data_IF_091189743491
#
_entry.id   IF_091189743491
#
_cell.length_a   1.000
_cell.length_b   1.000
_cell.length_c   1.000
_cell.angle_alpha   90.00
_cell.angle_beta   90.00
_cell.angle_gamma   90.00
#
_symmetry.space_group_name_H-M   'P 1'
#
loop_
_entity.id
_entity.type
_entity.pdbx_description
1 polymer ?
#
# COMPACT_ATOMS: atom_id res chain seq x y z
N UNK A 1 5.22 64.02 -13.64
CA UNK A 1 4.12 63.35 -15.00
C UNK A 1 5.01 62.28 -15.44
N UNK A 2 3.73 61.24 -15.87
CA UNK A 2 3.76 59.78 -16.07
C UNK A 2 4.89 58.86 -15.22
N UNK A 3 3.74 57.67 -15.39
CA UNK A 3 4.02 56.61 -16.04
C UNK A 3 2.83 55.42 -15.71
N UNK A 4 1.66 55.68 -15.08
CA UNK A 4 0.24 54.57 -14.75
C UNK A 4 0.25 53.51 -16.39
N UNK A 5 0.86 53.30 -16.66
CA UNK A 5 0.75 52.83 -18.19
C UNK A 5 0.88 51.16 -18.84
N UNK A 6 2.42 50.30 -17.54
CA UNK A 6 2.25 49.42 -17.99
C UNK A 6 1.89 48.01 -17.01
N UNK A 7 1.21 48.56 -16.00
CA UNK A 7 0.50 47.25 -15.02
C UNK A 7 -1.32 46.50 -15.47
N UNK A 8 -1.59 47.53 -16.42
CA UNK A 8 -2.96 46.63 -17.21
C UNK A 8 -2.82 46.02 -18.36
N UNK A 9 -1.50 46.05 -19.24
CA UNK A 9 -1.47 45.34 -20.11
C UNK A 9 -1.24 43.62 -19.61
N UNK A 10 -0.32 43.47 -18.34
CA UNK A 10 0.21 42.30 -18.38
C UNK A 10 -1.02 41.61 -17.44
N UNK A 11 -1.99 42.31 -17.60
CA UNK A 11 -2.85 41.34 -16.38
C UNK A 11 -4.39 40.80 -17.11
N UNK A 12 -4.53 41.74 -18.20
CA UNK A 12 -5.14 40.98 -19.60
C UNK A 12 -4.57 39.84 -20.38
N UNK A 13 -3.21 39.71 -20.54
CA UNK A 13 -2.59 39.06 -21.12
C UNK A 13 -2.56 37.59 -20.43
N UNK A 14 -2.27 37.63 -18.84
CA UNK A 14 -2.77 36.56 -17.84
C UNK A 14 -4.18 35.96 -17.98
N UNK A 15 -4.71 36.82 -18.31
CA UNK A 15 -6.37 36.06 -18.58
C UNK A 15 -6.79 35.50 -19.70
N UNK A 16 -6.34 35.74 -20.30
CA UNK A 16 -6.57 35.15 -21.96
C UNK A 16 -5.66 33.84 -21.76
N UNK A 17 -4.62 33.54 -21.46
CA UNK A 17 -3.64 32.65 -21.24
C UNK A 17 -4.55 31.62 -20.29
N UNK A 18 -5.12 31.92 -19.24
CA UNK A 18 -5.73 31.08 -18.45
C UNK A 18 -7.10 30.25 -19.39
N UNK A 19 -7.95 31.07 -19.81
CA UNK A 19 -9.21 30.51 -20.37
C UNK A 19 -9.03 29.64 -21.67
N UNK A 20 -7.93 29.70 -22.33
CA UNK A 20 -7.37 29.18 -23.65
C UNK A 20 -6.98 27.59 -23.15
N UNK A 21 -6.31 27.91 -21.96
CA UNK A 21 -5.70 27.03 -21.35
C UNK A 21 -6.39 25.53 -20.39
N UNK A 22 -7.73 26.29 -20.05
CA UNK A 22 -8.61 25.75 -19.59
C UNK A 22 -9.65 25.31 -20.69
N UNK A 23 -9.68 25.63 -21.86
CA UNK A 23 -10.27 24.93 -23.04
C UNK A 23 -10.33 24.02 -23.84
N UNK A 24 -8.69 24.36 -23.47
CA UNK A 24 -7.89 22.84 -24.14
C UNK A 24 -7.72 21.66 -23.04
N UNK A 25 -8.05 22.18 -22.18
CA UNK A 25 -7.63 20.63 -21.28
C UNK A 25 -9.10 19.92 -20.97
N UNK A 26 -10.54 20.60 -21.41
CA UNK A 26 -11.68 20.37 -20.83
C UNK A 26 -11.66 19.02 -21.76
N UNK A 27 -11.12 19.45 -23.47
CA UNK A 27 -11.35 18.25 -24.62
C UNK A 27 -10.47 17.11 -24.04
N UNK A 28 -9.75 17.07 -23.22
CA UNK A 28 -9.00 15.39 -22.69
C UNK A 28 -9.77 14.96 -21.60
N UNK A 29 -10.81 14.59 -21.85
CA UNK A 29 -11.80 13.84 -20.96
C UNK A 29 -11.05 12.80 -21.58
N UNK A 30 -10.16 12.22 -20.43
CA UNK A 30 -9.53 10.41 -20.99
C UNK A 30 -10.68 9.66 -20.46
N UNK A 31 -11.15 9.61 -21.66
CA UNK A 31 -11.47 7.92 -22.04
C UNK A 31 -10.97 6.95 -20.82
N UNK A 32 -11.90 6.92 -19.19
CA UNK A 32 -11.38 6.13 -18.36
C UNK A 32 -12.04 4.42 -18.77
N UNK A 33 -10.97 4.23 -19.20
CA UNK A 33 -11.49 2.45 -19.91
C UNK A 33 -11.86 1.90 -18.93
N UNK A 34 -13.40 1.48 -19.05
CA UNK A 34 -13.93 0.83 -18.35
C UNK A 34 -13.51 -0.78 -17.72
N UNK A 35 -13.36 -0.32 -16.43
CA UNK A 35 -12.54 -1.64 -15.40
C UNK A 35 -13.30 -3.09 -16.01
N UNK A 36 -12.51 -3.52 -16.41
CA UNK A 36 -12.77 -5.55 -16.69
C UNK A 36 -13.30 -5.93 -15.46
N UNK A 37 -14.58 -5.98 -15.34
CA UNK A 37 -15.10 -7.03 -14.31
C UNK A 37 -14.50 -8.53 -14.47
N UNK A 38 -14.18 -9.20 -13.96
CA UNK A 38 -13.39 -10.47 -14.01
C UNK A 38 -15.01 -11.09 -12.89
N UNK A 39 -15.07 -12.84 -12.95
CA UNK A 39 -15.40 -13.33 -12.81
C UNK A 39 -16.78 -12.75 -12.60
N UNK A 40 -17.65 -13.10 -13.38
CA UNK A 40 -18.93 -12.32 -13.40
C UNK A 40 -20.21 -13.86 -13.47
N UNK A 41 -19.40 -14.81 -13.19
CA UNK A 41 -20.67 -15.97 -12.49
C UNK A 41 -20.58 -16.35 -11.15
N UNK A 42 -21.55 -17.34 -10.76
CA UNK A 42 -21.40 -17.70 -9.69
C UNK A 42 -20.99 -19.00 -9.20
N UNK A 43 -20.80 -19.40 -7.84
CA UNK A 43 -21.02 -20.70 -7.64
C UNK A 43 -21.91 -21.60 -7.98
N UNK A 44 -23.35 -20.99 -7.76
CA UNK A 44 -24.23 -21.72 -8.05
C UNK A 44 -24.35 -22.27 -9.53
N UNK A 45 -23.92 -20.76 -10.49
CA UNK A 45 -23.74 -21.26 -12.00
C UNK A 45 -23.03 -22.31 -12.26
N UNK A 46 -21.60 -22.32 -11.80
CA UNK A 46 -20.49 -23.44 -12.07
C UNK A 46 -21.75 -24.90 -11.74
N UNK A 47 -22.20 -24.79 -10.55
CA UNK A 47 -22.59 -26.11 -10.04
C UNK A 47 -23.80 -26.63 -11.09
N UNK A 48 -24.45 -25.71 -11.67
CA UNK A 48 -25.38 -25.74 -12.54
C UNK A 48 -25.01 -26.12 -13.86
N UNK A 49 -23.81 -25.81 -14.19
CA UNK A 49 -23.20 -25.91 -15.22
C UNK A 49 -22.67 -27.30 -15.33
N UNK A 50 -22.02 -27.94 -14.30
CA UNK A 50 -21.48 -29.16 -14.21
C UNK A 50 -22.67 -30.06 -14.21
N UNK A 51 -23.56 -30.15 -13.20
CA UNK A 51 -24.88 -30.92 -13.25
C UNK A 51 -25.58 -31.29 -14.64
N UNK A 52 -25.70 -30.16 -15.49
CA UNK A 52 -25.91 -29.94 -17.54
C UNK A 52 -24.66 -30.52 -18.06
N UNK A 53 -23.69 -31.29 -17.68
CA UNK A 53 -22.93 -31.64 -18.33
C UNK A 53 -22.70 -33.12 -18.70
N UNK A 54 -23.38 -33.71 -19.77
CA UNK A 54 -22.74 -35.26 -19.76
C UNK A 54 -21.31 -35.36 -19.76
N UNK A 55 -20.95 -36.36 -18.99
CA UNK A 55 -19.23 -37.17 -19.28
C UNK A 55 -18.98 -37.18 -20.55
N UNK A 56 -19.68 -37.40 -21.55
CA UNK A 56 -18.61 -37.77 -22.71
C UNK A 56 -19.01 -36.70 -23.50
N UNK A 57 -18.86 -35.60 -23.60
CA UNK A 57 -18.62 -34.27 -24.12
C UNK A 57 -18.62 -32.97 -23.24
N UNK A 58 -17.57 -32.42 -23.23
CA UNK A 58 -17.13 -31.00 -22.95
C UNK A 58 -18.14 -29.76 -23.68
N UNK A 59 -19.25 -30.27 -23.99
CA UNK A 59 -20.12 -28.75 -24.55
C UNK A 59 -20.94 -28.51 -23.38
N UNK A 60 -20.61 -26.88 -22.93
CA UNK A 60 -21.22 -26.16 -22.38
C UNK A 60 -22.94 -25.90 -22.96
N UNK A 61 -23.82 -26.91 -22.26
CA UNK A 61 -25.18 -26.19 -23.31
C UNK A 61 -25.78 -25.71 -22.27
N UNK A 62 -25.95 -24.25 -22.15
CA UNK A 62 -27.09 -23.50 -21.84
C UNK A 62 -26.11 -22.64 -20.81
N UNK A 63 -26.29 -20.78 -20.76
CA UNK A 63 -27.10 -20.02 -20.15
C UNK A 63 -25.87 -19.71 -18.53
N UNK A 64 -24.21 -20.00 -19.15
CA UNK A 64 -23.93 -19.33 -18.10
C UNK A 64 -23.00 -18.36 -18.93
N UNK A 65 -22.95 -17.00 -18.57
CA UNK A 65 -21.45 -16.32 -19.05
C UNK A 65 -19.72 -17.14 -18.65
N UNK A 66 -19.99 -17.97 -18.48
CA UNK A 66 -18.80 -18.80 -17.71
C UNK A 66 -17.51 -19.21 -19.07
N UNK A 67 -16.69 -18.37 -18.82
CA UNK A 67 -15.53 -18.69 -19.82
C UNK A 67 -15.43 -20.23 -20.39
N UNK A 68 -15.34 -21.03 -21.27
CA UNK A 68 -14.89 -22.08 -21.51
C UNK A 68 -13.36 -22.77 -20.71
N UNK A 69 -12.30 -22.06 -20.45
CA UNK A 69 -10.96 -22.75 -20.33
C UNK A 69 -11.56 -22.51 -18.69
N UNK A 70 -12.25 -21.76 -17.91
CA UNK A 70 -12.50 -21.74 -16.46
C UNK A 70 -13.70 -23.20 -16.16
N UNK A 71 -14.82 -23.43 -16.78
CA UNK A 71 -15.77 -24.51 -16.75
C UNK A 71 -14.54 -25.95 -16.48
N UNK A 72 -14.16 -26.01 -17.90
CA UNK A 72 -13.05 -27.16 -18.18
C UNK A 72 -11.83 -26.99 -16.80
N UNK A 73 -11.79 -26.01 -16.53
CA UNK A 73 -10.61 -26.26 -15.04
C UNK A 73 -11.55 -26.66 -13.49
N UNK A 74 -12.73 -26.20 -13.57
CA UNK A 74 -13.73 -26.23 -12.64
C UNK A 74 -13.78 -27.60 -12.66
N UNK A 75 -14.42 -28.27 -14.08
CA UNK A 75 -15.08 -29.76 -14.34
C UNK A 75 -13.78 -30.96 -14.07
N UNK A 76 -12.11 -30.37 -14.20
CA UNK A 76 -11.38 -31.25 -14.14
C UNK A 76 -10.85 -31.29 -12.64
N UNK A 77 -11.48 -30.03 -11.82
CA UNK A 77 -11.21 -30.32 -10.53
C UNK A 77 -9.68 -29.72 -10.52
N UNK A 78 -9.01 -29.16 -11.36
CA UNK A 78 -7.55 -28.86 -11.86
C UNK A 78 -6.96 -27.23 -10.63
N UNK A 79 -8.21 -27.13 -9.79
CA UNK A 79 -7.99 -25.69 -9.35
C UNK A 79 -7.50 -26.09 -7.57
N UNK A 80 -6.11 -25.43 -7.22
CA UNK A 80 -5.85 -25.63 -5.75
C UNK A 80 -6.34 -24.79 -4.79
N UNK A 81 -6.71 -23.63 -4.99
CA UNK A 81 -7.85 -22.76 -4.19
C UNK A 81 -9.03 -22.05 -4.84
N UNK A 82 -9.46 -22.24 -6.06
CA UNK A 82 -10.29 -21.61 -6.23
C UNK A 82 -11.99 -22.71 -6.69
N UNK A 83 -12.10 -23.39 -5.91
CA UNK A 83 -12.93 -24.29 -5.11
C UNK A 83 -14.60 -24.07 -4.61
N UNK A 84 -15.28 -24.82 -4.79
CA UNK A 84 -16.59 -24.34 -4.08
C UNK A 84 -16.99 -22.93 -4.52
N UNK A 85 -17.08 -22.03 -3.34
CA UNK A 85 -17.86 -20.47 -3.34
C UNK A 85 -16.51 -19.66 -3.45
N UNK A 86 -15.88 -20.15 -3.50
CA UNK A 86 -14.37 -19.34 -3.14
C UNK A 86 -13.67 -19.04 -5.04
N UNK A 87 -13.78 -17.48 -5.64
CA UNK A 87 -13.40 -17.26 -6.48
C UNK A 87 -12.08 -16.37 -6.30
N UNK A 88 -10.88 -17.41 -6.52
CA UNK A 88 -9.71 -16.49 -6.12
C UNK A 88 -8.77 -16.13 -7.58
N UNK A 89 -9.26 -14.49 -7.45
CA UNK A 89 -8.55 -13.82 -8.34
C UNK A 89 -7.19 -13.24 -8.37
N UNK A 90 -6.22 -13.17 -9.30
CA UNK A 90 -5.29 -12.39 -8.96
C UNK A 90 -4.15 -13.99 -8.65
N UNK A 91 -2.59 -13.26 -8.33
CA UNK A 91 -1.80 -14.20 -7.36
C UNK A 91 -2.16 -14.10 -5.92
N UNK A 92 -2.16 -15.80 -5.57
CA UNK A 92 -2.56 -15.75 -4.35
C UNK A 92 -0.86 -15.13 -3.00
N UNK A 93 -1.30 -14.88 -2.15
CA UNK A 93 -0.76 -14.72 -0.80
C UNK A 93 0.83 -15.55 -0.70
N UNK A 94 2.05 -14.77 -0.80
CA UNK A 94 2.89 -15.93 0.03
C UNK A 94 2.92 -16.12 1.30
N UNK A 95 2.42 -15.40 2.52
CA UNK A 95 2.62 -15.84 3.52
C UNK A 95 0.94 -16.85 4.13
N UNK A 96 0.89 -17.85 5.04
CA UNK A 96 -0.30 -18.21 5.55
C UNK A 96 -0.70 -17.05 6.69
N UNK A 97 -2.24 -16.96 6.91
CA UNK A 97 -3.22 -16.02 7.55
C UNK A 97 -2.30 -15.95 9.35
N UNK A 98 -1.55 -17.17 9.77
CA UNK A 98 -0.94 -16.90 10.75
C UNK A 98 0.20 -16.56 10.60
N UNK A 99 0.99 -16.76 9.80
CA UNK A 99 2.62 -15.85 9.62
C UNK A 99 2.21 -14.00 9.35
N UNK A 100 1.21 -13.70 9.06
CA UNK A 100 0.69 -12.74 8.50
C UNK A 100 0.24 -11.84 9.98
N UNK A 101 -0.54 -12.55 10.52
CA UNK A 101 -0.55 -12.42 12.23
C UNK A 101 0.21 -11.80 12.81
N UNK A 102 1.37 -12.79 13.16
CA UNK A 102 2.74 -12.97 13.78
C UNK A 102 3.24 -11.67 13.53
N UNK A 103 3.64 -10.96 12.34
CA UNK A 103 4.20 -10.03 11.46
C UNK A 103 3.20 -8.83 12.05
N UNK A 104 1.91 -8.85 12.10
CA UNK A 104 1.28 -7.37 12.58
C UNK A 104 1.93 -7.35 14.08
N UNK A 105 1.27 -8.35 14.97
CA UNK A 105 1.70 -8.32 16.50
C UNK A 105 3.36 -7.61 16.36
N UNK A 106 4.19 -8.10 15.52
CA UNK A 106 5.71 -7.53 15.71
C UNK A 106 5.33 -5.68 15.16
N UNK A 107 5.17 -5.45 14.10
CA UNK A 107 4.78 -3.98 14.07
C UNK A 107 4.41 -3.31 14.76
N UNK A 108 3.37 -3.77 15.47
CA UNK A 108 2.58 -3.55 17.09
C UNK A 108 3.46 -3.28 18.20
N UNK A 109 4.24 -4.23 18.52
CA UNK A 109 5.30 -4.36 19.29
C UNK A 109 6.22 -3.51 18.96
N UNK A 110 6.63 -3.45 17.92
CA UNK A 110 7.74 -2.09 17.43
C UNK A 110 7.45 -0.44 17.69
N UNK A 111 6.33 -0.69 17.28
CA UNK A 111 5.81 1.26 17.14
C UNK A 111 5.13 1.27 18.57
N UNK A 112 4.67 0.22 19.90
CA UNK A 112 4.20 0.77 21.01
C UNK A 112 5.96 1.17 21.37
N UNK A 113 7.12 0.59 21.01
CA UNK A 113 8.46 0.77 21.76
C UNK A 113 9.23 2.26 20.93
N UNK A 114 8.18 3.09 20.21
CA UNK A 114 8.42 4.25 19.46
C UNK A 114 9.43 4.44 18.13
N UNK A 115 9.55 2.82 17.65
CA UNK A 115 10.31 2.55 16.21
C UNK A 115 9.60 3.13 15.32
N UNK A 116 10.17 3.97 14.65
CA UNK A 116 9.25 4.80 13.44
C UNK A 116 9.51 3.29 12.40
N UNK A 117 8.48 2.28 11.88
CA UNK A 117 8.21 1.22 11.23
C UNK A 117 8.43 1.35 9.64
N UNK A 118 9.14 2.03 8.68
CA UNK A 118 9.08 1.99 7.58
C UNK A 118 8.57 1.03 6.64
N UNK A 119 7.84 1.71 4.98
CA UNK A 119 7.20 0.57 4.47
C UNK A 119 8.54 -0.11 3.95
N UNK A 120 9.59 0.16 3.80
CA UNK A 120 10.76 -0.78 3.62
C UNK A 120 11.38 -1.38 4.36
N UNK A 121 11.66 -1.68 5.75
CA UNK A 121 11.26 -2.35 7.03
C UNK A 121 10.37 -3.54 6.90
N UNK A 122 9.14 -3.00 6.70
CA UNK A 122 8.20 -4.09 6.43
C UNK A 122 8.31 -5.45 5.45
N UNK A 123 8.74 -4.37 4.11
CA UNK A 123 9.53 -5.25 2.83
C UNK A 123 10.27 -6.01 3.23
N UNK A 124 11.48 -5.91 4.16
CA UNK A 124 12.47 -6.54 4.35
C UNK A 124 12.32 -7.45 5.34
N UNK A 125 11.77 -7.53 6.17
CA UNK A 125 10.96 -8.21 7.61
C UNK A 125 10.15 -9.15 6.91
N UNK A 126 9.07 -8.92 5.88
CA UNK A 126 8.83 -9.99 5.00
C UNK A 126 9.65 -10.84 4.52
N UNK A 127 11.06 -10.58 3.53
CA UNK A 127 11.85 -11.33 3.36
C UNK A 127 12.51 -12.01 4.03
N UNK A 128 12.43 -11.47 5.55
CA UNK A 128 13.81 -12.42 6.18
C UNK A 128 13.06 -13.81 6.79
N UNK A 129 11.62 -13.23 6.84
CA UNK A 129 10.72 -14.41 7.63
C UNK A 129 10.02 -15.28 6.64
N UNK A 130 10.55 -15.13 5.54
CA UNK A 130 10.06 -15.87 4.22
C UNK A 130 11.25 -17.06 3.90
N UNK A 131 12.63 -16.22 4.04
CA UNK A 131 13.67 -17.05 3.65
C UNK A 131 14.50 -17.71 5.39
N UNK A 132 13.91 -17.32 6.65
CA UNK A 132 14.01 -18.20 7.78
C UNK A 132 13.21 -19.70 7.74
N UNK A 133 11.92 -19.03 7.41
CA UNK A 133 10.93 -20.31 7.65
C UNK A 133 11.11 -21.39 6.10
N UNK A 134 12.11 -21.05 5.38
CA UNK A 134 11.98 -22.00 3.87
C UNK A 134 10.84 -21.83 3.04
N UNK A 135 9.95 -20.32 3.15
CA UNK A 135 9.14 -20.71 2.58
C UNK A 135 9.17 -20.07 1.02
N UNK A 136 9.06 -20.58 -0.08
CA UNK A 136 8.64 -20.27 -1.12
C UNK A 136 8.28 -19.50 -1.80
N UNK A 137 8.73 -18.06 -2.47
CA UNK A 137 8.51 -16.48 -2.57
C UNK A 137 9.13 -16.37 -3.48
N UNK A 138 8.59 -15.26 -3.94
CA UNK A 138 8.76 -14.61 -5.61
C UNK A 138 9.45 -13.12 -4.97
N UNK A 139 9.82 -13.20 -3.94
CA UNK A 139 10.63 -11.58 -3.61
C UNK A 139 11.91 -11.62 -4.30
N UNK A 140 12.14 -10.24 -4.34
CA UNK A 140 13.38 -9.49 -4.85
C UNK A 140 14.61 -10.04 -4.18
N UNK A 141 15.18 -11.17 -4.76
CA UNK A 141 16.59 -11.43 -3.84
C UNK A 141 17.58 -10.42 -4.04
N UNK A 142 17.95 -9.82 -4.85
CA UNK A 142 19.29 -9.35 -5.17
C UNK A 142 18.59 -7.84 -4.07
N UNK A 143 17.86 -7.41 -4.02
CA UNK A 143 17.31 -5.99 -2.75
C UNK A 143 17.14 -6.89 -1.80
N UNK A 144 16.51 -8.00 -1.78
CA UNK A 144 16.15 -8.54 -0.45
C UNK A 144 14.79 -7.82 0.35
N UNK A 145 13.79 -7.71 -0.58
CA UNK A 145 12.99 -7.28 -0.08
C UNK A 145 11.27 -7.79 -0.33
N UNK A 146 10.36 -7.99 -0.18
CA UNK A 146 9.47 -7.84 -0.85
C UNK A 146 8.63 -6.81 -1.85
N UNK A 147 7.87 -7.04 -2.68
CA UNK A 147 7.30 -6.20 -3.57
C UNK A 147 6.17 -4.91 -2.56
N UNK A 148 6.33 -3.74 -3.66
CA UNK A 148 5.29 -3.27 -3.33
C UNK A 148 3.50 -3.24 -3.13
N UNK A 149 3.26 -4.36 -3.87
CA UNK A 149 1.99 -4.88 -4.37
C UNK A 149 1.61 -5.77 -3.31
N UNK A 150 2.58 -6.66 -2.22
CA UNK A 150 2.52 -7.48 -1.49
C UNK A 150 2.62 -6.72 -0.08
N UNK A 151 2.96 -5.64 0.11
CA UNK A 151 2.72 -4.91 1.21
C UNK A 151 1.45 -4.52 1.44
N UNK A 152 0.76 -3.65 0.46
CA UNK A 152 -0.48 -3.30 0.24
C UNK A 152 -1.49 -4.07 0.35
N UNK A 153 -1.63 -5.15 -0.10
CA UNK A 153 -2.41 -6.44 0.02
C UNK A 153 -2.36 -6.80 1.39
N UNK A 154 -1.49 -6.43 1.51
CA UNK A 154 -1.07 -7.17 3.45
C UNK A 154 -1.93 -5.91 4.49
N UNK A 155 -1.23 -4.79 4.02
CA UNK A 155 -2.43 -3.77 4.97
C UNK A 155 -3.77 -3.51 4.97
N UNK A 156 -4.27 -3.98 3.42
CA UNK A 156 -5.54 -4.22 2.95
C UNK A 156 -6.09 -5.53 3.84
N UNK A 157 -5.51 -6.61 4.31
CA UNK A 157 -5.97 -7.73 5.02
C UNK A 157 -5.51 -7.47 6.42
N UNK A 158 -4.91 -6.43 6.80
CA UNK A 158 -4.77 -6.21 8.61
C UNK A 158 -5.18 -4.97 8.67
N UNK A 159 -6.32 -4.13 8.65
CA UNK A 159 -6.78 -3.27 8.50
C UNK A 159 -6.60 -2.32 10.31
N UNK A 160 -6.02 -3.33 11.52
CA UNK A 160 -5.55 -3.02 13.34
C UNK A 160 -4.13 -2.32 12.85
N UNK A 161 -3.33 -1.89 12.19
CA UNK A 161 -2.47 -1.80 11.86
C UNK A 161 -2.42 -0.48 11.58
N UNK A 162 -1.86 0.09 12.68
CA UNK A 162 -1.60 1.73 12.63
C UNK A 162 -0.74 2.20 11.42
N UNK A 163 -1.67 2.67 10.68
CA UNK A 163 -0.67 3.81 9.50
C UNK A 163 -0.59 5.37 10.05
N UNK A 164 0.43 4.97 10.85
CA UNK A 164 0.89 5.63 11.33
C UNK A 164 1.68 6.74 10.74
N UNK A 165 0.72 7.93 10.52
CA UNK A 165 1.15 9.39 10.17
C UNK A 165 1.89 9.97 11.19
N UNK A 166 2.99 10.37 10.43
CA UNK A 166 4.04 11.14 11.05
C UNK A 166 3.15 12.33 12.16
N UNK A 167 3.06 12.88 13.08
CA UNK A 167 2.40 13.82 13.40
C UNK A 167 3.29 15.10 13.01
N UNK A 168 2.77 16.03 12.63
CA UNK A 168 3.63 17.00 12.32
C UNK A 168 3.98 17.78 13.67
N UNK A 169 5.57 17.71 13.96
CA UNK A 169 6.13 18.37 14.90
C UNK A 169 5.97 20.00 14.42
N UNK A 170 5.15 20.42 15.87
CA UNK A 170 4.89 21.91 15.83
C UNK A 170 6.22 22.39 15.35
N UNK A 171 5.85 23.56 14.63
CA UNK A 171 6.54 24.55 13.80
C UNK A 171 7.57 24.90 15.25
N UNK A 172 7.56 25.34 16.34
CA UNK A 172 8.20 25.96 17.86
C UNK A 172 9.49 24.49 18.41
N UNK A 173 8.77 23.17 18.13
CA UNK A 173 9.32 21.92 17.85
C UNK A 173 10.52 21.53 16.82
N UNK A 174 10.87 21.85 16.05
CA UNK A 174 11.17 22.54 14.51
C UNK A 174 12.24 23.20 15.24
N UNK A 175 11.89 24.46 14.73
CA UNK A 175 12.56 25.18 15.30
C UNK A 175 13.86 24.85 16.77
N UNK A 176 13.30 24.20 17.80
CA UNK A 176 14.00 23.83 18.82
C UNK A 176 15.39 22.61 18.62
N UNK A 177 15.09 22.12 17.41
CA UNK A 177 15.99 21.39 17.32
C UNK A 177 16.99 21.80 16.12
N UNK A 178 17.36 23.13 15.92
CA UNK A 178 18.53 23.32 15.40
C UNK A 178 19.27 23.63 16.27
N UNK A 179 20.44 23.25 15.73
CA UNK A 179 22.10 22.85 15.90
C UNK A 179 22.76 23.80 17.27
N UNK A 180 22.21 24.95 17.18
CA UNK A 180 23.50 26.16 17.70
C UNK A 180 22.09 25.97 18.93
N UNK A 181 20.89 26.14 18.95
CA UNK A 181 19.80 26.06 20.45
C UNK A 181 19.72 24.56 20.73
N UNK A 182 20.35 23.59 20.16
CA UNK A 182 20.57 22.22 20.39
C UNK A 182 22.14 22.15 21.54
N UNK A 183 23.14 23.27 20.68
CA UNK A 183 24.33 23.45 21.87
C UNK A 183 24.38 24.19 22.99
N UNK A 184 23.04 25.52 22.63
CA UNK A 184 22.83 26.51 24.08
C UNK A 184 21.92 25.17 24.88
N UNK A 185 21.53 24.77 24.59
CA UNK A 185 20.54 23.82 25.87
C UNK A 185 21.77 23.17 26.06
N UNK A 186 22.93 22.12 25.59
CA UNK A 186 23.52 21.23 26.49
C UNK A 186 24.90 21.84 27.09
N UNK A 187 24.92 23.08 26.78
CA UNK A 187 26.14 24.19 27.49
C UNK A 187 25.71 24.78 28.77
N UNK A 188 23.90 24.82 28.87
CA UNK A 188 23.92 25.13 30.16
C UNK A 188 23.52 23.87 31.26
N UNK A 189 23.02 22.86 30.29
CA UNK A 189 22.84 21.60 31.19
C UNK A 189 24.13 21.14 31.50
N UNK A 190 25.09 21.69 30.77
CA UNK A 190 26.51 20.74 32.06
C UNK A 190 26.83 22.32 32.91
N UNK A 191 26.36 23.34 32.72
CA UNK A 191 26.78 24.12 34.22
C UNK A 191 26.26 23.85 34.89
N UNK A 192 25.44 23.63 35.18
CA UNK A 192 23.97 23.39 35.97
C UNK A 192 24.50 21.51 36.72
N UNK A 193 25.13 21.05 35.83
CA UNK A 193 25.74 19.40 36.46
C UNK A 193 26.75 19.66 36.95
N UNK A 194 27.59 20.83 36.30
CA UNK A 194 28.74 20.88 37.72
C UNK A 194 29.04 21.73 38.89
N UNK A 195 27.90 22.67 38.92
CA UNK A 195 27.31 23.78 39.63
C UNK A 195 26.72 22.86 41.10
N UNK A 196 25.83 21.83 40.22
CA UNK A 196 25.16 20.60 41.50
C UNK A 196 25.91 19.18 41.78
N UNK A 197 26.66 19.10 40.87
CA UNK A 197 27.52 17.88 41.35
C UNK A 197 26.81 16.55 40.77
N UNK A 198 26.41 16.86 39.75
CA UNK A 198 25.09 15.37 39.54
C UNK A 198 26.10 14.28 39.48
N UNK A 199 26.37 13.05 40.00
CA UNK A 199 26.59 11.98 39.46
C UNK A 199 26.12 10.76 38.86
N UNK A 200 26.60 10.44 37.85
CA UNK A 200 25.85 9.36 37.14
C UNK A 200 25.36 8.30 38.06
N UNK A 201 25.88 8.12 39.06
CA UNK A 201 25.90 6.70 40.35
C UNK A 201 24.71 7.24 40.85
N UNK A 202 24.16 8.31 41.15
CA UNK A 202 22.28 8.54 41.84
C UNK A 202 21.62 8.77 41.08
N UNK A 203 21.06 8.15 39.54
CA UNK A 203 19.88 8.59 39.09
C UNK A 203 19.31 6.84 38.85
#
# INVERSE_FOLDING_TARGET
>A
MYGQGRTKEICVRRKIWTETFLKKNISKVRNKKIKREYCRWTSEDMDHAIKHTNKTSVVLKGSADIPKPTFRRHLRSLNKKANEDVQSLGRHTTFSPYIEMELAKHIVKLEKRFFGVTIRDVRRLAFQIAVRNDIPHHFNINKEMAGKGGYYSFMDRQPELPLRQREKIPMARATRSNQNIVHEFFDIFEKCVDENGFMAQKI
#
